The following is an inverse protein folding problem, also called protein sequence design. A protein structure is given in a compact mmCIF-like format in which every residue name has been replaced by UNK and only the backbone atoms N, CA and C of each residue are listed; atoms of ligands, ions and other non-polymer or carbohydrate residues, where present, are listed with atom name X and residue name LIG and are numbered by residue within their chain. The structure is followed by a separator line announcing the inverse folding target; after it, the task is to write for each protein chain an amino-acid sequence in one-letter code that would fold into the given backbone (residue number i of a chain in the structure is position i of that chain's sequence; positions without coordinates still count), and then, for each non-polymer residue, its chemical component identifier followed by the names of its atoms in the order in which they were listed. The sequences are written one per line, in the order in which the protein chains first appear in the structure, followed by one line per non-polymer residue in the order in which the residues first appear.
data_IF_099141678253
#
_entry.id   IF_099141678253
#
_cell.length_a   1.000
_cell.length_b   1.000
_cell.length_c   1.000
_cell.angle_alpha   90.00
_cell.angle_beta   90.00
_cell.angle_gamma   90.00
#
_symmetry.space_group_name_H-M   'P 1'
#
loop_
_entity.id
_entity.type
_entity.pdbx_description
1 polymer ?
#
# COMPACT_ATOMS: atom_id res chain seq x y z
N UNK A 1 6.03 2.51 25.80
CA UNK A 1 7.38 1.90 25.55
C UNK A 1 8.31 2.73 24.62
N UNK A 2 9.64 2.67 25.46
CA UNK A 2 11.10 3.40 24.62
C UNK A 2 11.04 2.11 23.77
N UNK A 3 11.05 2.54 22.13
CA UNK A 3 12.26 1.80 21.24
C UNK A 3 13.23 2.01 21.35
N UNK A 4 14.35 0.81 20.68
CA UNK A 4 15.44 1.01 20.46
C UNK A 4 16.06 1.37 18.90
N UNK A 5 17.13 2.12 19.26
CA UNK A 5 17.48 2.47 17.91
C UNK A 5 18.15 1.35 17.18
N UNK A 6 18.23 1.03 15.85
CA UNK A 6 18.83 0.56 14.94
C UNK A 6 20.25 0.96 14.64
N UNK A 7 20.94 0.12 15.04
CA UNK A 7 22.48 0.58 15.05
C UNK A 7 22.94 -0.42 13.79
N UNK A 8 23.17 -1.58 14.17
CA UNK A 8 23.69 -2.10 13.23
C UNK A 8 22.74 -2.47 11.94
N UNK A 9 23.93 -2.68 10.68
CA UNK A 9 23.44 -2.79 9.37
C UNK A 9 22.07 -3.78 8.87
N UNK A 10 22.37 -5.32 9.69
CA UNK A 10 21.23 -5.97 9.98
C UNK A 10 19.84 -5.72 10.45
N UNK A 11 20.09 -4.78 11.82
CA UNK A 11 18.76 -4.25 11.98
C UNK A 11 18.37 -3.08 10.85
N UNK A 12 19.00 -2.51 10.47
CA UNK A 12 18.30 -1.45 9.83
C UNK A 12 17.93 -1.75 8.50
N UNK A 13 18.59 -3.09 8.00
CA UNK A 13 18.07 -3.33 6.76
C UNK A 13 16.75 -4.45 7.35
N UNK A 14 16.72 -4.77 8.36
CA UNK A 14 15.47 -5.48 8.75
C UNK A 14 13.88 -4.54 8.92
N UNK A 15 14.41 -3.30 9.27
CA UNK A 15 13.50 -2.33 9.39
C UNK A 15 12.64 -1.71 8.24
N UNK A 16 13.38 -2.45 6.89
CA UNK A 16 12.72 -2.38 5.64
C UNK A 16 11.89 -3.39 5.04
N UNK A 17 11.90 -4.46 6.01
CA UNK A 17 10.98 -5.92 5.87
C UNK A 17 10.03 -5.83 6.12
N UNK A 18 8.94 -5.83 5.67
CA UNK A 18 8.03 -6.21 5.89
C UNK A 18 7.15 -7.56 5.89
N UNK A 19 6.00 -8.18 6.23
CA UNK A 19 5.92 -9.58 6.07
C UNK A 19 4.87 -10.16 6.71
N UNK A 20 3.73 -10.71 6.32
CA UNK A 20 2.19 -11.89 6.43
C UNK A 20 2.79 -13.06 6.83
N UNK A 21 1.32 -13.63 7.44
CA UNK A 21 1.84 -15.02 8.14
C UNK A 21 0.41 -15.32 8.43
N UNK A 22 0.11 -17.00 8.66
CA UNK A 22 -0.86 -17.82 8.37
C UNK A 22 -1.20 -17.58 9.89
N UNK A 23 -2.73 -17.55 10.44
CA UNK A 23 -3.18 -17.69 11.47
C UNK A 23 -3.68 -16.74 12.46
N UNK A 24 -4.31 -16.86 13.38
CA UNK A 24 -4.96 -15.89 14.92
C UNK A 24 -3.86 -15.02 15.31
N UNK A 25 -2.61 -15.79 15.46
CA UNK A 25 -1.73 -15.48 16.91
C UNK A 25 -0.41 -15.50 15.86
N UNK A 26 0.45 -14.88 15.88
CA UNK A 26 1.98 -14.98 15.53
C UNK A 26 2.71 -15.93 15.68
N UNK A 27 3.11 -16.82 14.94
CA UNK A 27 3.98 -17.84 15.12
C UNK A 27 5.46 -17.78 15.55
N UNK A 28 5.71 -18.19 16.47
CA UNK A 28 7.30 -18.28 17.11
C UNK A 28 8.36 -17.60 16.05
N UNK A 29 8.52 -18.36 14.93
CA UNK A 29 9.48 -17.28 14.25
C UNK A 29 9.41 -16.10 13.52
N UNK A 30 8.10 -15.87 13.88
CA UNK A 30 7.53 -14.31 13.01
C UNK A 30 7.97 -13.34 14.51
N UNK A 31 7.87 -13.91 15.84
CA UNK A 31 8.09 -13.13 17.29
C UNK A 31 9.72 -13.18 17.58
N UNK A 32 10.37 -14.14 16.98
CA UNK A 32 11.53 -14.13 16.74
C UNK A 32 12.69 -13.37 16.12
N UNK A 33 12.22 -12.88 14.93
CA UNK A 33 12.49 -12.04 14.14
C UNK A 33 11.91 -10.82 14.02
N UNK A 34 10.94 -10.54 14.81
CA UNK A 34 11.02 -9.21 15.79
C UNK A 34 11.98 -8.71 16.95
N UNK A 35 12.03 -9.65 17.77
CA UNK A 35 12.82 -10.05 18.40
C UNK A 35 14.64 -9.46 18.26
N UNK A 36 14.92 -9.96 17.59
CA UNK A 36 16.37 -9.91 16.44
C UNK A 36 16.51 -8.26 15.64
N UNK A 37 15.00 -7.56 15.64
CA UNK A 37 15.22 -6.51 14.54
C UNK A 37 15.13 -6.55 13.17
N UNK A 38 15.18 -8.10 12.65
CA UNK A 38 14.80 -8.50 10.93
C UNK A 38 13.64 -8.17 11.06
N UNK A 39 11.99 -7.98 11.43
CA UNK A 39 11.44 -7.50 10.70
C UNK A 39 10.71 -6.10 11.52
N UNK A 40 10.83 -5.16 10.21
CA UNK A 40 10.37 -3.46 10.57
C UNK A 40 8.62 -3.65 10.75
N UNK A 41 8.02 -4.57 9.84
CA UNK A 41 6.33 -4.41 9.61
C UNK A 41 5.40 -5.60 9.31
N UNK A 42 4.65 -5.77 9.72
CA UNK A 42 3.45 -7.03 9.69
C UNK A 42 2.46 -6.54 8.97
N UNK A 43 2.13 -6.89 7.59
CA UNK A 43 1.12 -7.07 6.90
C UNK A 43 -0.09 -8.17 7.24
N UNK A 44 -1.54 -7.63 8.04
CA UNK A 44 -2.81 -8.08 8.31
C UNK A 44 -3.30 -8.49 7.17
N UNK A 45 -3.68 -9.90 7.14
CA UNK A 45 -4.64 -10.51 5.99
C UNK A 45 -6.43 -11.24 6.84
N UNK A 46 -7.38 -10.83 6.05
CA UNK A 46 -8.58 -11.72 6.30
C UNK A 46 -8.05 -12.99 7.68
N UNK A 47 -7.35 -13.64 6.75
CA UNK A 47 -7.11 -15.15 7.97
C UNK A 47 -6.45 -14.61 9.28
N UNK A 48 -6.22 -13.31 9.83
CA UNK A 48 -4.82 -12.90 10.87
C UNK A 48 -6.36 -12.41 11.59
N UNK A 49 -7.81 -12.60 11.34
CA UNK A 49 -8.92 -11.75 11.85
C UNK A 49 -10.14 -12.57 12.25
N UNK A 50 -10.32 -12.89 13.79
CA UNK A 50 -11.52 -13.67 14.07
C UNK A 50 -12.99 -12.36 14.74
N UNK A 51 -12.42 -12.01 15.45
CA UNK A 51 -12.96 -10.48 15.71
C UNK A 51 -12.08 -9.54 16.45
N UNK A 52 -12.47 -8.20 16.93
CA UNK A 52 -11.91 -7.09 17.12
C UNK A 52 -10.53 -7.49 18.29
N UNK A 53 -11.47 -8.51 19.39
CA UNK A 53 -10.92 -8.51 21.01
C UNK A 53 -9.46 -9.32 20.66
N UNK A 54 -9.69 -10.47 19.40
CA UNK A 54 -8.87 -11.60 18.95
C UNK A 54 -7.85 -10.61 18.10
N UNK A 55 -7.97 -9.69 17.56
CA UNK A 55 -7.08 -8.75 16.41
C UNK A 55 -6.54 -7.79 17.44
N UNK A 56 -6.87 -7.04 18.86
CA UNK A 56 -6.00 -6.52 19.38
C UNK A 56 -5.23 -6.85 20.47
N UNK A 57 -5.41 -7.98 20.79
CA UNK A 57 -4.31 -8.89 21.31
C UNK A 57 -3.33 -9.81 20.23
N UNK A 58 -3.68 -9.97 19.24
CA UNK A 58 -2.77 -10.23 18.36
C UNK A 58 -1.63 -8.48 18.12
N UNK A 59 -2.01 -7.76 17.97
CA UNK A 59 -1.23 -6.40 17.56
C UNK A 59 -0.41 -6.08 19.09
N UNK A 60 -1.01 -6.24 19.84
CA UNK A 60 -0.29 -6.28 21.38
C UNK A 60 1.04 -7.01 21.78
N UNK A 61 0.46 -8.46 21.16
CA UNK A 61 1.76 -9.15 21.34
C UNK A 61 2.86 -9.00 20.26
N UNK A 62 2.17 -8.17 19.04
CA UNK A 62 3.61 -8.42 18.04
C UNK A 62 4.37 -7.01 18.47
N UNK A 63 3.78 -5.49 19.07
CA UNK A 63 4.20 -4.82 19.65
C UNK A 63 5.34 -5.20 21.07
N UNK A 64 4.74 -6.08 21.78
CA UNK A 64 5.53 -6.24 23.02
C UNK A 64 6.50 -7.33 22.67
N UNK A 65 6.68 -8.25 21.60
CA UNK A 65 8.15 -8.78 20.98
C UNK A 65 8.74 -8.10 19.89
N UNK A 66 8.95 -6.95 19.70
CA UNK A 66 8.92 -5.81 18.65
C UNK A 66 10.25 -4.92 19.33
N UNK A 67 11.45 -4.50 20.44
CA UNK A 67 12.33 -3.92 20.83
C UNK A 67 12.48 -2.71 20.37
N UNK A 68 12.44 -2.85 18.53
CA UNK A 68 12.67 -1.96 17.50
C UNK A 68 11.66 -1.08 16.99
N UNK A 69 10.02 -1.43 17.83
CA UNK A 69 8.99 -1.01 17.05
C UNK A 69 8.41 -1.91 15.96
N UNK A 70 7.01 -2.12 16.03
CA UNK A 70 6.56 -2.79 14.36
C UNK A 70 5.34 -2.37 14.00
N UNK A 71 5.86 -1.70 12.52
CA UNK A 71 4.64 -1.17 12.02
C UNK A 71 3.35 -2.32 11.71
N UNK A 72 2.42 -1.85 12.11
CA UNK A 72 1.32 -2.85 11.39
C UNK A 72 0.26 -2.45 10.48
N UNK A 73 0.26 -3.12 9.35
CA UNK A 73 -0.54 -2.43 8.41
C UNK A 73 -1.59 -3.65 7.69
N UNK A 74 -2.32 -3.05 6.31
CA UNK A 74 -3.34 -3.60 6.56
C UNK A 74 -3.92 -3.32 4.82
N UNK A 75 -4.81 -4.24 4.05
CA UNK A 75 -5.21 -3.18 2.90
C UNK A 75 -6.83 -3.43 3.52
N UNK A 76 -7.45 -2.16 4.18
CA UNK A 76 -8.85 -1.69 4.11
C UNK A 76 -8.92 -0.70 3.39
N UNK A 77 -9.34 -1.30 1.90
CA UNK A 77 -9.88 -0.04 1.21
C UNK A 77 -11.48 -0.01 0.98
N UNK A 78 -12.02 -0.82 1.63
CA UNK A 78 -13.40 -1.14 1.60
C UNK A 78 -13.79 -1.33 0.67
N UNK A 79 -15.34 -1.73 0.44
CA UNK A 79 -15.76 -2.79 -0.58
C UNK A 79 -15.51 -3.67 -1.19
N UNK A 80 -14.79 -4.07 -2.15
CA UNK A 80 -14.53 -5.97 -2.09
C UNK A 80 -12.71 -5.84 -1.55
N UNK A 81 -12.23 -4.89 -1.31
CA UNK A 81 -10.84 -5.02 -0.58
C UNK A 81 -11.31 -4.55 1.09
N UNK A 82 -11.40 -5.73 1.40
CA UNK A 82 -12.15 -5.34 2.75
C UNK A 82 -11.17 -6.52 3.88
N UNK A 83 -10.26 -6.75 5.20
CA UNK A 83 -10.22 -7.48 5.77
C UNK A 83 -10.79 -7.88 7.33
N UNK A 84 -11.82 -6.63 7.59
CA UNK A 84 -12.07 -6.09 8.86
C UNK A 84 -13.42 -5.94 8.57
N UNK A 85 -14.43 -7.04 8.41
CA UNK A 85 -15.74 -7.07 8.29
C UNK A 85 -16.73 -7.62 9.21
N UNK A 86 -17.01 -8.34 9.84
CA UNK A 86 -17.81 -8.72 10.93
C UNK A 86 -17.72 -7.94 12.31
N UNK A 87 -18.54 -7.31 13.02
CA UNK A 87 -17.91 -6.43 14.22
C UNK A 87 -17.17 -5.38 13.86
N UNK A 88 -17.00 -4.53 12.74
CA UNK A 88 -16.49 -3.25 12.05
C UNK A 88 -17.03 -2.77 11.13
N UNK A 89 -17.06 -2.02 11.08
CA UNK A 89 -17.63 -0.63 9.83
C UNK A 89 -17.51 -1.13 8.44
N UNK A 90 -18.21 -1.58 7.94
CA UNK A 90 -18.17 -1.71 6.23
C UNK A 90 -18.54 -0.85 5.69
N UNK A 91 -17.22 -0.50 4.71
CA UNK A 91 -17.70 1.03 3.67
C UNK A 91 -18.33 0.23 2.38
N UNK A 92 -18.95 0.74 1.40
CA UNK A 92 -18.96 0.28 0.18
C UNK A 92 -18.43 0.29 -0.94
N UNK A 93 -17.33 0.88 -0.52
CA UNK A 93 -16.31 1.32 -1.49
C UNK A 93 -15.94 2.48 -2.20
N UNK A 94 -14.90 2.53 -3.05
CA UNK A 94 -14.51 3.78 -3.57
C UNK A 94 -15.79 4.46 -4.77
N UNK A 95 -15.73 3.23 -5.19
CA UNK A 95 -16.93 3.89 -6.70
C UNK A 95 -18.01 4.12 -6.29
N UNK A 96 -19.00 3.37 -4.85
CA UNK A 96 -20.15 3.44 -4.81
C UNK A 96 -20.02 5.05 -3.83
N UNK A 97 -18.82 5.14 -2.82
CA UNK A 97 -18.98 6.64 -2.10
C UNK A 97 -18.76 7.43 -3.35
N UNK A 98 -17.76 7.13 -4.53
CA UNK A 98 -18.27 8.47 -5.75
C UNK A 98 -18.88 8.78 -6.89
N UNK A 99 -20.40 8.24 -6.17
CA UNK A 99 -21.49 8.20 -6.96
C UNK A 99 -22.50 8.98 -5.94
N UNK A 100 -21.96 9.17 -4.64
CA UNK A 100 -22.63 10.00 -3.56
C UNK A 100 -23.04 11.27 -4.29
N UNK A 101 -23.81 12.28 -3.62
CA UNK A 101 -24.02 13.21 -4.34
C UNK A 101 -23.08 14.74 -3.54
N UNK A 102 -22.83 13.99 -2.32
CA UNK A 102 -21.69 14.79 -1.18
C UNK A 102 -20.13 14.08 -1.15
N UNK A 103 -19.90 13.25 -1.87
CA UNK A 103 -18.81 12.31 -2.09
C UNK A 103 -17.80 12.22 -1.75
N UNK A 104 -17.03 13.52 -1.93
CA UNK A 104 -15.80 14.19 -1.14
C UNK A 104 -16.28 14.13 0.99
N UNK A 105 -16.67 14.96 0.64
CA UNK A 105 -17.19 14.54 2.79
C UNK A 105 -17.55 13.84 3.06
N UNK A 106 -18.53 12.75 2.33
CA UNK A 106 -18.34 11.42 2.82
C UNK A 106 -17.45 10.33 2.89
N UNK A 107 -16.42 10.37 1.93
CA UNK A 107 -14.96 9.87 1.65
C UNK A 107 -14.19 9.87 2.74
N UNK A 108 -13.95 11.68 2.99
CA UNK A 108 -13.29 12.07 3.78
C UNK A 108 -13.61 11.28 5.68
N UNK A 109 -14.91 11.69 5.58
CA UNK A 109 -15.39 10.82 7.04
C UNK A 109 -15.30 9.62 7.30
N UNK A 110 -15.43 8.91 6.06
CA UNK A 110 -15.58 7.12 5.97
C UNK A 110 -14.28 6.99 6.25
N UNK A 111 -13.18 7.33 5.46
CA UNK A 111 -11.62 6.99 5.80
C UNK A 111 -11.67 7.50 7.25
N UNK A 112 -12.18 8.64 7.83
CA UNK A 112 -11.73 8.97 8.89
C UNK A 112 -12.44 8.05 10.33
N UNK A 113 -13.29 7.67 9.81
CA UNK A 113 -14.26 6.05 10.71
C UNK A 113 -13.43 5.32 10.90
N UNK A 114 -13.30 4.59 9.72
CA UNK A 114 -12.42 3.46 9.37
C UNK A 114 -10.63 3.73 9.87
N UNK A 115 -10.18 4.95 10.59
CA UNK A 115 -9.44 5.08 10.74
C UNK A 115 -9.33 4.84 12.25
N UNK A 116 -10.27 5.86 12.78
CA UNK A 116 -10.82 5.34 14.17
C UNK A 116 -10.68 3.86 14.45
N UNK A 117 -10.83 2.97 13.71
CA UNK A 117 -10.93 1.24 14.42
C UNK A 117 -9.81 0.79 13.85
N UNK A 118 -9.22 0.90 12.98
CA UNK A 118 -7.82 1.14 12.59
C UNK A 118 -6.89 1.08 13.66
N UNK A 119 -6.89 2.46 14.38
CA UNK A 119 -5.71 2.71 15.60
C UNK A 119 -6.00 2.43 16.59
N UNK A 120 -7.85 1.73 17.20
CA UNK A 120 -8.45 1.12 18.28
C UNK A 120 -7.55 -0.31 18.70
N UNK A 121 -7.15 -1.14 17.11
CA UNK A 121 -6.54 -2.41 17.15
C UNK A 121 -4.98 -2.07 17.04
N UNK A 122 -4.89 -1.01 17.34
CA UNK A 122 -2.94 -1.11 17.11
C UNK A 122 -2.11 -1.43 15.78
N UNK A 123 -3.38 -0.91 14.60
CA UNK A 123 -2.82 -0.54 13.57
C UNK A 123 -2.51 0.64 13.12
N UNK A 124 -0.99 0.98 12.23
CA UNK A 124 -0.61 2.41 11.88
C UNK A 124 -0.53 2.61 10.58
N UNK A 125 -0.78 1.44 9.09
CA UNK A 125 -0.63 2.11 7.82
C UNK A 125 -1.66 1.32 7.12
N UNK A 126 -2.46 1.69 6.38
CA UNK A 126 -3.29 1.40 5.50
C UNK A 126 -3.24 1.86 4.23
N UNK A 127 -2.62 0.47 3.39
CA UNK A 127 -2.48 0.37 1.96
C UNK A 127 -3.63 0.89 0.74
N UNK A 128 -3.94 2.37 1.53
CA UNK A 128 -5.33 2.84 0.38
C UNK A 128 -5.31 4.23 0.52
N UNK A 129 -5.49 5.11 -0.12
CA UNK A 129 -6.72 4.31 -1.06
C UNK A 129 -6.38 4.06 -2.73
N UNK A 130 -7.03 3.23 -3.42
CA UNK A 130 -6.72 3.10 -5.00
C UNK A 130 -6.88 4.55 -5.72
N UNK A 131 -5.95 4.94 -6.48
CA UNK A 131 -5.62 6.26 -7.17
C UNK A 131 -5.88 5.90 -8.31
N UNK A 132 -6.05 4.82 -8.62
CA UNK A 132 -5.40 4.53 -10.55
C UNK A 132 -7.03 4.81 -11.38
N UNK A 133 -6.79 5.78 -12.51
CA UNK A 133 -7.62 5.78 -13.52
C UNK A 133 -8.56 4.34 -13.73
N UNK A 134 -9.57 4.47 -13.83
CA UNK A 134 -10.25 3.30 -14.59
C UNK A 134 -10.47 3.49 -16.25
N UNK A 135 -9.73 2.72 -16.91
CA UNK A 135 -9.47 2.86 -17.84
C UNK A 135 -10.62 2.22 -18.59
N UNK A 136 -10.69 0.90 -18.02
CA UNK A 136 -11.79 -0.24 -18.85
C UNK A 136 -12.63 -0.91 -17.59
N UNK A 137 -14.04 -0.77 -18.09
CA UNK A 137 -14.89 -1.19 -17.24
C UNK A 137 -14.21 -2.84 -16.51
N UNK A 138 -13.76 -3.76 -17.35
CA UNK A 138 -13.21 -4.83 -17.47
C UNK A 138 -12.30 -5.31 -16.34
N UNK A 139 -11.44 -4.32 -16.11
CA UNK A 139 -10.34 -4.53 -15.43
C UNK A 139 -10.54 -5.52 -14.63
N UNK A 140 -9.17 -6.42 -14.53
CA UNK A 140 -9.56 -7.80 -13.21
C UNK A 140 -9.51 -7.32 -11.46
N UNK A 141 -8.39 -6.38 -11.83
CA UNK A 141 -8.02 -5.87 -10.86
C UNK A 141 -8.21 -4.62 -9.91
N UNK A 142 -8.82 -3.85 -10.85
CA UNK A 142 -9.25 -2.38 -10.78
C UNK A 142 -10.86 -2.24 -10.25
N UNK A 143 -11.50 -2.47 -10.94
CA UNK A 143 -12.90 -2.69 -10.85
C UNK A 143 -13.55 -1.80 -10.20
N UNK A 144 -14.44 -2.02 -9.35
CA UNK A 144 -15.07 -0.70 -8.20
C UNK A 144 -14.39 -0.64 -6.82
N UNK A 145 -12.91 -0.77 -7.25
CA UNK A 145 -11.94 -0.32 -6.26
C UNK A 145 -11.38 1.05 -6.19
N UNK A 146 -11.30 1.72 -7.45
CA UNK A 146 -11.27 3.05 -8.04
C UNK A 146 -12.62 3.78 -7.73
N UNK A 147 -12.00 5.08 -7.72
CA UNK A 147 -12.89 6.30 -7.64
C UNK A 147 -13.61 6.65 -8.59
N UNK A 148 -13.36 6.12 -10.00
CA UNK A 148 -13.61 6.53 -11.42
C UNK A 148 -12.97 6.89 -12.56
N UNK A 149 -13.35 7.29 -13.88
CA UNK A 149 -12.26 7.12 -14.92
C UNK A 149 -12.14 9.10 -15.11
N UNK A 150 -12.40 9.68 -14.45
CA UNK A 150 -11.94 11.05 -14.61
C UNK A 150 -11.07 11.58 -13.55
N UNK A 151 -9.69 11.74 -13.90
CA UNK A 151 -8.96 11.92 -13.74
C UNK A 151 -9.04 13.10 -12.67
N UNK A 152 -9.61 14.38 -12.89
CA UNK A 152 -9.47 15.24 -11.97
C UNK A 152 -10.79 14.90 -10.62
N UNK A 153 -11.48 13.91 -10.80
CA UNK A 153 -12.42 14.10 -10.01
C UNK A 153 -11.83 12.68 -8.76
N UNK A 154 -10.81 11.54 -9.25
CA UNK A 154 -10.26 10.62 -8.80
C UNK A 154 -9.24 11.51 -8.10
N UNK A 155 -8.85 12.37 -8.26
CA UNK A 155 -7.53 13.40 -7.66
C UNK A 155 -8.40 14.15 -6.01
N UNK A 156 -9.23 14.48 -6.18
CA UNK A 156 -10.15 15.11 -5.63
C UNK A 156 -10.54 14.30 -4.11
N UNK A 157 -10.98 12.94 -5.00
CA UNK A 157 -11.71 12.22 -3.60
C UNK A 157 -10.37 11.43 -2.83
N UNK A 158 -9.75 11.10 -3.78
CA UNK A 158 -8.53 10.12 -3.39
C UNK A 158 -7.89 11.00 -1.89
N UNK A 159 -7.60 12.40 -2.91
CA UNK A 159 -6.97 13.83 -1.88
C UNK A 159 -7.97 13.62 -0.65
N UNK A 160 -9.56 13.30 -0.42
CA UNK A 160 -9.73 13.57 0.57
C UNK A 160 -10.16 12.22 1.85
N UNK A 161 -9.79 11.29 1.16
CA UNK A 161 -9.33 9.67 2.11
C UNK A 161 -8.02 10.12 2.54
N UNK A 162 -6.91 10.63 1.92
CA UNK A 162 -5.78 10.79 2.25
C UNK A 162 -6.49 11.41 3.98
N UNK A 163 -6.78 12.87 3.56
CA UNK A 163 -7.24 13.65 4.74
C UNK A 163 -7.88 12.70 5.97
N UNK A 164 -8.81 12.00 5.94
CA UNK A 164 -9.78 11.91 6.69
C UNK A 164 -8.89 10.70 7.55
N UNK A 165 -8.08 9.28 6.67
CA UNK A 165 -7.41 8.60 7.01
C UNK A 165 -6.12 9.30 7.99
N UNK A 166 -5.57 10.04 7.52
CA UNK A 166 -4.43 10.70 8.71
C UNK A 166 -4.88 11.46 9.70
N UNK A 167 -5.93 12.04 9.24
CA UNK A 167 -6.35 13.13 10.85
C UNK A 167 -7.01 11.72 11.32
N UNK A 168 -7.15 10.96 11.37
CA UNK A 168 -7.58 9.77 12.40
C UNK A 168 -6.30 8.85 13.32
N UNK A 169 -5.10 9.37 12.26
CA UNK A 169 -3.90 8.92 12.77
C UNK A 169 -3.22 7.96 12.14
N UNK A 170 -3.74 7.57 10.60
CA UNK A 170 -3.32 6.17 9.93
C UNK A 170 -2.84 6.68 8.70
N UNK A 171 -1.34 6.29 8.89
CA UNK A 171 -0.63 6.40 7.52
C UNK A 171 -1.26 5.78 6.17
N UNK A 172 -1.60 6.52 5.04
CA UNK A 172 -1.82 6.17 3.71
C UNK A 172 -0.79 6.12 2.94
N UNK A 173 -1.60 5.06 1.73
CA UNK A 173 -0.45 4.27 0.69
C UNK A 173 -1.74 4.78 -0.34
N UNK A 174 -1.38 5.79 -1.28
CA UNK A 174 -2.07 5.99 -2.76
C UNK A 174 -1.20 4.90 -3.30
N UNK A 175 -1.80 4.12 -3.90
CA UNK A 175 -1.27 2.92 -4.91
C UNK A 175 -2.58 2.89 -6.40
N UNK A 176 -2.07 2.47 -7.57
CA UNK A 176 -0.12 1.88 -7.12
C UNK A 176 -0.07 2.61 -8.75
N UNK A 177 1.40 3.30 -7.86
CA UNK A 177 2.47 4.37 -8.44
C UNK A 177 2.89 3.92 -9.82
N UNK A 178 3.46 4.06 -11.08
CA UNK A 178 2.52 5.15 -11.36
C UNK A 178 1.09 4.71 -11.74
N UNK A 179 0.54 4.10 -12.01
CA UNK A 179 -0.63 3.31 -12.26
C UNK A 179 -0.45 1.73 -12.81
N UNK A 180 -1.63 1.17 -12.48
CA UNK A 180 -2.54 -0.08 -12.94
C UNK A 180 -3.41 -0.13 -13.30
N UNK A 181 -4.31 1.27 -13.58
CA UNK A 181 -5.75 1.39 -14.49
C UNK A 181 -5.48 0.78 -16.13
N UNK A 182 -4.54 1.19 -16.50
CA UNK A 182 -3.73 0.34 -17.74
C UNK A 182 -4.45 -1.46 -17.81
N UNK A 183 -4.07 -1.62 -16.90
CA UNK A 183 -3.43 -3.51 -16.96
C UNK A 183 -5.22 -4.19 -17.57
N UNK A 184 -5.23 -5.06 -18.51
CA UNK A 184 -5.80 -5.93 -18.98
C UNK A 184 -5.78 -7.41 -17.95
N UNK A 185 -4.52 -7.41 -17.40
CA UNK A 185 -4.25 -8.63 -16.67
C UNK A 185 -3.93 -8.16 -15.16
N UNK A 186 -4.08 -9.29 -14.35
CA UNK A 186 -3.88 -8.90 -13.04
C UNK A 186 -2.48 -9.59 -12.74
N UNK A 187 -1.56 -8.28 -11.77
CA UNK A 187 -0.40 -8.35 -11.61
C UNK A 187 -0.17 -9.24 -10.84
N UNK A 188 -1.38 -10.33 -9.66
CA UNK A 188 -1.48 -11.61 -8.80
C UNK A 188 -0.75 -12.47 -10.44
N UNK A 189 -1.38 -12.90 -11.69
CA UNK A 189 -1.18 -13.97 -12.52
C UNK A 189 -0.07 -13.86 -13.09
N UNK A 190 0.35 -12.72 -14.00
CA UNK A 190 1.33 -12.03 -14.27
C UNK A 190 1.98 -10.62 -14.95
N UNK A 191 3.09 -10.54 -15.26
CA UNK A 191 3.71 -9.05 -15.38
C UNK A 191 3.12 -8.18 -16.86
N UNK A 192 2.13 -7.58 -16.51
CA UNK A 192 1.46 -6.46 -17.38
C UNK A 192 2.94 -5.36 -18.12
N UNK A 193 3.26 -6.01 -19.39
CA UNK A 193 4.00 -4.84 -20.24
C UNK A 193 3.24 -4.15 -21.00
N UNK A 194 3.32 -2.34 -20.68
CA UNK A 194 2.15 -1.67 -21.53
C UNK A 194 2.94 -0.56 -22.05
N UNK A 195 2.46 -0.11 -22.97
CA UNK A 195 3.45 1.18 -23.99
C UNK A 195 2.68 2.70 -23.77
N UNK A 196 2.10 2.87 -22.53
CA UNK A 196 1.61 3.93 -21.98
C UNK A 196 2.74 4.75 -22.62
N UNK A 197 2.26 6.11 -22.90
CA UNK A 197 3.40 6.58 -23.13
C UNK A 197 3.68 7.89 -22.16
N UNK A 198 5.16 8.32 -21.65
CA UNK A 198 5.50 8.76 -20.72
C UNK A 198 4.40 10.32 -20.72
N UNK A 199 4.37 10.74 -21.64
CA UNK A 199 3.64 11.98 -21.64
C UNK A 199 2.01 11.71 -21.03
N UNK A 200 1.45 10.24 -21.22
CA UNK A 200 0.53 10.04 -20.88
C UNK A 200 0.36 9.72 -19.30
N UNK A 201 1.26 9.06 -18.55
CA UNK A 201 1.45 8.89 -17.44
C UNK A 201 1.74 10.15 -16.36
N UNK A 202 2.66 11.17 -17.24
CA UNK A 202 3.02 12.85 -16.77
C UNK A 202 1.64 13.52 -16.46
N UNK A 203 1.21 13.34 -17.45
CA UNK A 203 -0.55 14.78 -17.57
C UNK A 203 -1.64 14.14 -17.18
N UNK A 204 -1.80 12.80 -17.01
CA UNK A 204 -2.84 11.91 -16.39
C UNK A 204 -2.81 11.20 -14.86
N UNK A 205 -2.51 10.15 -15.53
CA UNK A 205 -1.93 8.77 -14.21
C UNK A 205 -1.28 9.48 -13.21
N UNK A 206 -0.33 10.65 -12.87
CA UNK A 206 0.47 10.78 -11.84
C UNK A 206 -0.73 11.82 -11.51
N UNK A 207 -2.13 12.65 -11.74
CA UNK A 207 -2.57 13.30 -11.26
C UNK A 207 -2.88 13.33 -10.06
N UNK A 208 -3.22 12.05 -8.94
CA UNK A 208 -4.34 12.12 -8.55
C UNK A 208 -3.03 12.00 -7.38
N UNK A 209 -1.59 11.10 -7.52
CA UNK A 209 -0.58 11.32 -6.98
C UNK A 209 -0.10 12.27 -6.86
N UNK A 210 -0.39 13.67 -7.15
CA UNK A 210 0.19 15.11 -7.24
C UNK A 210 -0.73 15.43 -6.11
N UNK A 211 -2.05 15.23 -6.18
CA UNK A 211 -3.21 15.41 -5.27
C UNK A 211 -3.25 14.77 -4.10
N UNK A 212 -2.85 13.73 -3.75
CA UNK A 212 -2.60 12.93 -2.27
C UNK A 212 -1.25 12.94 -2.19
N UNK A 213 -0.28 13.61 -2.31
CA UNK A 213 1.44 13.70 -1.96
C UNK A 213 1.11 15.66 -1.17
N UNK A 214 0.28 16.58 -2.08
CA UNK A 214 -0.35 17.56 -1.32
C UNK A 214 -1.22 17.50 -0.30
N UNK A 215 -2.04 16.32 -0.21
CA UNK A 215 -3.40 16.12 1.42
C UNK A 215 -1.96 15.07 1.91
N UNK A 216 -0.60 15.33 2.01
CA UNK A 216 0.07 14.67 3.06
C UNK A 216 0.28 13.52 3.24
N UNK A 217 -0.19 12.38 2.00
CA UNK A 217 0.18 10.86 2.01
C UNK A 217 1.12 10.48 2.87
N UNK A 218 1.49 9.77 3.23
CA UNK A 218 2.43 8.90 4.26
C UNK A 218 3.23 8.42 3.58
N UNK A 219 3.23 7.29 2.76
CA UNK A 219 3.60 6.43 1.35
C UNK A 219 3.16 6.55 0.61
N UNK A 220 3.23 6.15 -0.63
CA UNK A 220 3.08 5.85 -1.85
C UNK A 220 3.45 4.14 -2.38
N UNK A 221 2.54 3.65 -2.76
CA UNK A 221 3.14 1.84 -3.15
C UNK A 221 3.05 1.87 -4.87
N UNK A 222 4.16 1.61 -5.20
CA UNK A 222 4.31 0.90 -6.30
C UNK A 222 4.17 0.05 -7.35
N UNK A 223 3.44 0.10 -8.17
CA UNK A 223 3.20 -1.34 -9.05
C UNK A 223 4.03 -1.87 -9.78
N UNK A 224 3.62 -3.45 -9.75
CA UNK A 224 4.18 -4.46 -10.46
C UNK A 224 4.08 -4.29 -12.33
N UNK A 225 3.82 -3.08 -12.59
CA UNK A 225 3.37 -2.98 -14.18
C UNK A 225 5.35 -2.41 -14.60
N UNK A 226 5.01 -3.56 -16.20
CA UNK A 226 6.87 -3.01 -16.59
C UNK A 226 5.78 -1.43 -18.02
N UNK A 227 6.20 -0.59 -17.32
CA UNK A 227 5.92 0.61 -18.73
C UNK A 227 7.28 0.68 -19.20
N UNK A 228 7.33 0.88 -20.50
CA UNK A 228 8.82 0.42 -21.71
C UNK A 228 8.97 1.78 -22.04
N UNK A 229 8.12 2.79 -21.90
CA UNK A 229 8.57 4.04 -21.98
C UNK A 229 9.04 4.77 -20.60
N UNK A 230 8.82 4.02 -19.62
CA UNK A 230 9.70 4.76 -18.44
C UNK A 230 11.00 3.87 -18.42
N UNK A 231 10.80 2.16 -17.95
CA UNK A 231 11.97 1.29 -17.70
C UNK A 231 11.77 0.12 -18.99
N UNK A 232 12.23 -0.22 -19.83
CA UNK A 232 11.93 -1.06 -20.63
C UNK A 232 12.76 -2.53 -19.88
N UNK A 233 13.33 -2.47 -18.97
CA UNK A 233 14.32 -3.63 -18.15
C UNK A 233 13.56 -4.43 -17.26
N UNK A 234 13.16 -3.16 -16.22
CA UNK A 234 12.54 -3.26 -15.15
C UNK A 234 10.66 -2.78 -14.48
N UNK A 235 10.20 -3.99 -13.78
CA UNK A 235 8.71 -3.13 -13.63
C UNK A 235 9.02 -1.89 -12.71
N UNK A 236 8.09 -1.28 -12.47
CA UNK A 236 7.85 -0.27 -11.94
C UNK A 236 8.55 -0.34 -10.22
N UNK A 237 8.22 -1.21 -9.89
CA UNK A 237 8.85 -1.48 -8.41
C UNK A 237 10.16 -2.03 -8.00
N UNK A 238 11.11 -2.26 -9.20
CA UNK A 238 12.62 -2.33 -8.97
C UNK A 238 13.47 -1.68 -10.09
N UNK A 239 12.78 -0.46 -10.56
CA UNK A 239 12.85 0.54 -11.24
C UNK A 239 13.54 1.73 -10.79
N UNK A 240 14.80 2.23 -10.58
CA UNK A 240 15.25 2.99 -9.84
C UNK A 240 14.94 4.28 -10.86
N UNK A 241 14.49 4.64 -11.86
CA UNK A 241 14.14 5.71 -12.92
C UNK A 241 12.67 5.69 -12.01
N UNK A 242 12.03 5.20 -11.78
CA UNK A 242 10.32 5.15 -11.71
C UNK A 242 10.64 5.93 -9.71
N UNK A 243 11.35 4.91 -9.20
CA UNK A 243 11.44 6.04 -7.73
C UNK A 243 12.01 7.38 -7.70
N UNK A 244 13.28 7.21 -8.24
CA UNK A 244 14.37 7.85 -7.62
C UNK A 244 14.12 9.05 -8.68
N UNK A 245 13.97 8.96 -10.28
CA UNK A 245 13.86 10.33 -10.87
C UNK A 245 12.46 10.68 -11.03
N UNK A 246 11.18 9.71 -11.05
CA UNK A 246 9.94 9.94 -11.12
C UNK A 246 9.44 10.29 -10.03
N UNK A 247 9.05 9.65 -9.09
CA UNK A 247 8.63 9.80 -7.77
C UNK A 247 9.09 10.75 -6.83
N UNK A 248 10.45 10.33 -6.41
CA UNK A 248 11.38 11.27 -6.13
C UNK A 248 11.78 12.77 -6.66
N UNK A 249 11.82 12.60 -7.51
CA UNK A 249 13.03 13.95 -8.60
C UNK A 249 11.83 14.96 -8.95
N UNK A 250 10.95 13.86 -9.69
CA UNK A 250 9.55 14.99 -10.27
C UNK A 250 8.46 15.33 -9.75
N UNK A 251 7.90 14.53 -9.27
CA UNK A 251 6.81 14.40 -7.97
C UNK A 251 7.37 15.31 -6.50
N UNK A 252 8.60 14.97 -6.30
CA UNK A 252 9.39 15.57 -5.09
C UNK A 252 8.71 15.07 -4.02
N UNK A 253 8.54 13.56 -3.90
CA UNK A 253 8.17 12.75 -3.01
C UNK A 253 8.94 12.62 -2.35
N UNK A 254 8.84 12.52 -0.62
CA UNK A 254 10.10 12.52 0.38
C UNK A 254 9.36 11.75 1.64
N UNK A 255 8.23 10.98 1.52
CA UNK A 255 7.37 10.06 1.99
C UNK A 255 8.15 8.59 1.84
N UNK A 256 7.60 7.16 2.77
CA UNK A 256 7.57 6.11 2.68
C UNK A 256 7.55 5.61 1.09
N UNK A 257 8.51 4.79 0.32
CA UNK A 257 7.99 4.07 -0.48
C UNK A 257 7.82 2.63 -0.90
N UNK A 258 6.91 2.12 -0.58
CA UNK A 258 6.69 0.56 -0.57
C UNK A 258 6.46 0.05 -1.86
N UNK A 259 7.12 -1.24 -2.07
CA UNK A 259 6.55 -2.42 -2.62
C UNK A 259 5.02 -2.69 -2.62
N UNK A 260 4.24 -3.02 -3.88
CA UNK A 260 2.96 -4.46 -3.95
C UNK A 260 3.79 -5.43 -3.24
N UNK A 261 3.37 -6.93 -2.88
CA UNK A 261 3.54 -8.16 -2.01
C UNK A 261 4.73 -8.57 -3.53
N UNK A 262 5.96 -8.67 -2.83
CA UNK A 262 6.88 -9.28 -4.20
C UNK A 262 6.75 -10.75 -4.21
N UNK A 263 5.93 -11.37 -3.60
CA UNK A 263 5.30 -12.47 -3.81
C UNK A 263 4.28 -12.49 -5.10
N UNK A 264 3.89 -11.80 -5.76
CA UNK A 264 2.72 -11.73 -7.06
C UNK A 264 3.76 -12.23 -7.88
N UNK A 265 3.00 -13.23 -8.36
CA UNK A 265 3.53 -13.74 -9.78
C UNK A 265 4.19 -12.75 -11.56
N UNK A 266 3.76 -11.87 -10.83
CA UNK A 266 4.40 -10.56 -11.69
C UNK A 266 6.14 -10.69 -11.60
N UNK A 267 5.93 -10.59 -10.30
CA UNK A 267 7.53 -10.33 -9.81
C UNK A 267 8.17 -12.14 -9.84
N UNK A 268 7.59 -13.05 -8.80
CA UNK A 268 7.67 -14.63 -8.91
C UNK A 268 8.27 -15.34 -10.13
N UNK A 269 7.35 -14.73 -11.39
CA UNK A 269 7.66 -15.44 -12.44
C UNK A 269 9.15 -15.48 -12.74
N UNK A 270 10.00 -14.44 -13.29
CA UNK A 270 10.68 -13.47 -13.17
C UNK A 270 12.10 -12.98 -12.49
N UNK A 271 11.73 -12.92 -11.15
CA UNK A 271 13.12 -12.91 -10.35
C UNK A 271 12.79 -13.70 -9.05
N UNK A 272 13.86 -14.02 -8.23
CA UNK A 272 13.55 -14.67 -6.97
C UNK A 272 13.03 -14.02 -5.71
N UNK A 273 13.22 -14.12 -4.67
CA UNK A 273 13.16 -13.40 -3.54
C UNK A 273 14.12 -12.65 -2.94
N UNK A 274 14.99 -13.03 -3.05
CA UNK A 274 15.99 -11.95 -2.49
C UNK A 274 16.19 -11.45 -3.45
N UNK A 275 16.25 -11.84 -4.68
CA UNK A 275 16.97 -10.59 -5.52
C UNK A 275 15.60 -9.58 -5.83
N UNK A 276 14.57 -10.04 -6.00
CA UNK A 276 13.63 -8.92 -5.82
C UNK A 276 13.62 -8.09 -5.05
N UNK A 277 14.27 -8.47 -3.87
CA UNK A 277 14.36 -7.42 -2.59
C UNK A 277 15.45 -6.73 -2.70
N UNK A 278 16.54 -7.10 -3.13
CA UNK A 278 17.73 -6.09 -3.50
C UNK A 278 17.09 -5.15 -4.43
N UNK A 279 17.13 -5.57 -5.50
CA UNK A 279 16.44 -4.88 -6.99
C UNK A 279 16.06 -3.66 -5.90
N UNK A 280 14.61 -3.89 -5.42
CA UNK A 280 13.58 -3.26 -4.89
C UNK A 280 14.35 -1.47 -3.76
N UNK A 281 15.22 -2.22 -2.95
CA UNK A 281 15.85 -1.18 -2.32
C UNK A 281 16.98 -0.60 -2.62
N UNK A 282 17.73 -1.43 -4.06
CA UNK A 282 18.52 -0.38 -4.99
C UNK A 282 17.58 0.89 -5.67
N UNK A 283 16.16 0.47 -6.32
CA UNK A 283 15.83 1.38 -7.08
C UNK A 283 15.36 2.54 -5.98
N UNK A 284 15.40 2.10 -4.67
CA UNK A 284 14.89 3.75 -3.70
C UNK A 284 13.35 3.25 -2.80
N UNK A 285 13.54 2.05 -2.77
CA UNK A 285 11.93 1.24 -1.99
C UNK A 285 12.80 1.62 -0.60
N UNK A 286 11.78 1.96 0.48
CA UNK A 286 12.10 2.00 1.93
C UNK A 286 11.44 0.48 2.69
N UNK A 287 10.09 0.56 2.18
CA UNK A 287 9.06 -0.57 2.63
C UNK A 287 9.27 -1.85 1.77
N UNK A 288 9.62 -3.10 1.72
CA UNK A 288 9.46 -4.25 1.09
C UNK A 288 8.93 -5.19 1.40
N UNK A 289 7.60 -5.28 0.70
CA UNK A 289 6.43 -6.09 1.68
C UNK A 289 6.53 -7.95 0.86
N UNK A 290 6.40 -8.80 2.15
CA UNK A 290 6.32 -10.14 1.69
C UNK A 290 4.89 -10.43 2.50
N UNK A 291 3.95 -11.63 1.65
CA UNK A 291 2.76 -11.64 2.42
C UNK A 291 2.55 -13.28 2.44
#
# INVERSE_FOLDING_TARGET
MTFLSPTSLETRVGQMVFVGFEGLTAPDYVLERLREGRIGGIILFARNVADPAQLAALTDSLQANAPYGVIISIDQEGGTVARLREGFTESPGAMALASARDRERLIEAMSGVLAAELRALGIHWNYAPVVDISYYADNPSMGTRTFGSDPETVSVLAAAAVRGFQAGGIATSPKHFPSAGHTSIDTHVALPALDTSLEHLRQIDMMPYRATIAAGAASVMVTHVLYRALDAEYPCTLSPIVVHQLLRGELGYDGVVTTDCLEMQAITNHYGAAESAVLAALAGIDAILFS
#
